data_IF_993435752647
#
_entry.id   IF_993435752647
#
_cell.length_a   1.000
_cell.length_b   1.000
_cell.length_c   1.000
_cell.angle_alpha   90.00
_cell.angle_beta   90.00
_cell.angle_gamma   90.00
#
_symmetry.space_group_name_H-M   'P 1'
#
loop_
_entity.id
_entity.type
_entity.pdbx_description
1 polymer ?
#
# COMPACT_ATOMS: atom_id res chain seq x y z
N UNK A 1 -24.65 -25.31 -3.91
CA UNK A 1 -24.53 -24.70 -5.07
C UNK A 1 -24.07 -25.49 -6.36
N UNK A 2 -24.66 -25.85 -7.48
CA UNK A 2 -23.57 -26.50 -8.51
C UNK A 2 -22.38 -26.48 -8.96
N UNK A 3 -21.60 -27.14 -9.17
CA UNK A 3 -20.19 -26.58 -9.58
C UNK A 3 -20.26 -26.01 -10.75
N UNK A 4 -19.86 -24.81 -10.91
CA UNK A 4 -20.02 -24.03 -12.48
C UNK A 4 -21.50 -22.81 -12.62
N UNK A 5 -21.76 -22.92 -11.65
CA UNK A 5 -23.39 -22.02 -11.34
C UNK A 5 -23.17 -20.58 -11.33
N UNK A 6 -21.78 -20.29 -10.67
CA UNK A 6 -21.24 -18.95 -10.48
C UNK A 6 -21.14 -18.27 -11.43
N UNK A 7 -19.57 -18.75 -12.12
CA UNK A 7 -19.15 -18.59 -13.52
C UNK A 7 -20.24 -18.20 -14.70
N UNK A 8 -20.77 -19.60 -14.88
CA UNK A 8 -22.06 -19.45 -15.97
C UNK A 8 -22.73 -18.05 -16.10
N UNK A 9 -22.94 -17.78 -14.57
CA UNK A 9 -24.11 -16.72 -14.34
C UNK A 9 -23.38 -15.22 -14.64
N UNK A 10 -22.15 -14.87 -13.87
CA UNK A 10 -21.06 -14.13 -14.37
C UNK A 10 -20.72 -13.80 -16.05
N UNK A 11 -20.54 -14.79 -16.43
CA UNK A 11 -20.37 -14.85 -18.17
C UNK A 11 -21.45 -13.99 -18.51
N UNK A 12 -22.78 -14.87 -18.34
CA UNK A 12 -24.17 -14.33 -19.35
C UNK A 12 -24.13 -12.59 -18.71
N UNK A 13 -24.17 -12.12 -17.50
CA UNK A 13 -24.58 -10.72 -17.38
C UNK A 13 -23.20 -10.19 -18.34
N UNK A 14 -22.19 -10.18 -17.89
CA UNK A 14 -20.90 -9.96 -18.50
C UNK A 14 -21.12 -9.29 -20.11
N UNK A 15 -21.59 -10.14 -20.58
CA UNK A 15 -21.55 -10.64 -22.15
C UNK A 15 -22.49 -9.55 -22.36
N UNK A 16 -23.58 -9.04 -21.46
CA UNK A 16 -24.88 -8.61 -21.94
C UNK A 16 -24.35 -6.89 -21.54
N UNK A 17 -23.44 -6.68 -20.32
CA UNK A 17 -23.01 -5.27 -20.34
C UNK A 17 -21.70 -4.80 -21.09
N UNK A 18 -21.10 -5.65 -21.49
CA UNK A 18 -19.94 -5.38 -22.34
C UNK A 18 -20.09 -4.97 -23.70
N UNK A 19 -21.11 -5.51 -24.31
CA UNK A 19 -21.28 -5.36 -25.81
C UNK A 19 -21.28 -3.94 -26.26
N UNK A 20 -21.96 -2.81 -25.05
CA UNK A 20 -22.12 -1.76 -25.63
C UNK A 20 -20.97 -0.89 -24.68
N UNK A 21 -20.30 -1.30 -23.66
CA UNK A 21 -19.75 -0.92 -22.59
C UNK A 21 -18.32 0.12 -23.24
N UNK A 22 -18.49 1.45 -22.94
CA UNK A 22 -17.06 2.34 -23.41
C UNK A 22 -16.26 2.10 -21.58
N UNK A 23 -16.26 1.82 -20.74
CA UNK A 23 -15.76 1.59 -19.60
C UNK A 23 -15.55 -0.20 -19.67
N UNK A 24 -14.57 -1.14 -20.08
CA UNK A 24 -14.72 -2.60 -20.06
C UNK A 24 -14.41 -2.78 -18.53
N UNK A 25 -13.30 -1.81 -17.81
CA UNK A 25 -12.69 -2.26 -16.97
C UNK A 25 -13.42 -1.77 -15.64
N UNK A 26 -14.40 -0.44 -15.21
CA UNK A 26 -14.79 -0.61 -14.78
C UNK A 26 -16.14 -1.52 -14.71
N UNK A 27 -16.65 -1.53 -15.57
CA UNK A 27 -18.01 -2.47 -15.79
C UNK A 27 -17.56 -4.28 -15.42
N UNK A 28 -16.66 -4.62 -15.42
CA UNK A 28 -16.24 -5.68 -15.34
C UNK A 28 -15.66 -5.76 -13.71
N UNK A 29 -15.51 -5.01 -13.34
CA UNK A 29 -14.82 -4.71 -11.77
C UNK A 29 -16.20 -4.32 -10.77
N UNK A 30 -16.78 -3.93 -11.16
CA UNK A 30 -18.22 -3.50 -10.44
C UNK A 30 -19.02 -4.74 -10.29
N UNK A 31 -19.24 -5.68 -11.60
CA UNK A 31 -20.02 -6.25 -11.71
C UNK A 31 -19.57 -7.93 -10.88
N UNK A 32 -18.07 -8.32 -11.01
CA UNK A 32 -17.26 -9.21 -10.38
C UNK A 32 -17.68 -9.12 -9.04
N UNK A 33 -17.27 -7.54 -8.34
CA UNK A 33 -17.22 -7.28 -6.61
C UNK A 33 -18.75 -7.44 -6.54
N UNK A 34 -19.46 -6.91 -7.23
CA UNK A 34 -21.68 -7.17 -6.58
C UNK A 34 -21.41 -8.98 -6.29
N UNK A 35 -20.94 -9.79 -7.60
CA UNK A 35 -21.14 -10.87 -7.80
C UNK A 35 -20.72 -11.71 -7.03
N UNK A 36 -19.19 -11.32 -6.02
CA UNK A 36 -18.70 -12.20 -5.31
C UNK A 36 -19.29 -12.35 -4.10
N UNK A 37 -19.19 -10.73 -3.72
CA UNK A 37 -19.82 -10.23 -2.04
C UNK A 37 -21.05 -10.63 -1.65
N UNK A 38 -21.85 -10.70 -3.30
CA UNK A 38 -23.65 -11.76 -2.92
C UNK A 38 -23.30 -13.02 -3.33
N UNK A 39 -22.29 -13.72 -3.53
CA UNK A 39 -22.47 -14.88 -3.58
C UNK A 39 -21.93 -15.64 -2.39
N UNK A 40 -20.82 -14.57 -1.64
CA UNK A 40 -20.49 -15.39 -0.30
C UNK A 40 -21.44 -14.65 0.76
N UNK A 41 -21.86 -13.80 0.80
CA UNK A 41 -23.50 -13.25 1.97
C UNK A 41 -24.57 -14.26 1.71
N UNK A 42 -24.87 -15.40 0.27
CA UNK A 42 -25.51 -16.56 0.34
C UNK A 42 -25.55 -17.15 1.37
N UNK A 43 -24.75 -17.60 1.79
CA UNK A 43 -23.93 -18.73 2.31
C UNK A 43 -24.56 -19.11 3.88
N UNK A 44 -25.51 -19.81 4.11
CA UNK A 44 -26.44 -19.59 5.43
C UNK A 44 -25.63 -20.74 6.75
N UNK A 45 -24.87 -21.68 6.36
CA UNK A 45 -24.20 -21.91 6.90
C UNK A 45 -22.91 -22.61 7.67
N UNK A 46 -23.04 -21.92 9.08
CA UNK A 46 -21.22 -21.91 9.42
C UNK A 46 -20.46 -22.93 9.10
N UNK A 47 -20.52 -24.21 9.04
CA UNK A 47 -19.75 -25.19 9.03
C UNK A 47 -19.40 -25.84 7.55
N UNK A 48 -19.79 -25.05 6.37
CA UNK A 48 -18.82 -24.66 5.03
C UNK A 48 -18.75 -23.63 4.57
N UNK A 49 -18.23 -22.41 5.40
CA UNK A 49 -17.38 -21.55 5.65
C UNK A 49 -15.49 -21.45 5.78
N UNK A 50 -15.62 -22.59 4.61
CA UNK A 50 -13.71 -23.08 5.13
C UNK A 50 -13.25 -22.06 3.96
N UNK A 51 -12.03 -21.70 3.99
CA UNK A 51 -11.52 -21.26 3.13
C UNK A 51 -11.61 -21.36 1.63
N UNK A 52 -11.58 -22.72 1.22
CA UNK A 52 -11.94 -23.14 0.43
C UNK A 52 -13.75 -22.65 -0.86
N UNK A 53 -14.56 -22.38 0.17
CA UNK A 53 -15.65 -21.73 -0.18
C UNK A 53 -15.11 -20.17 -0.76
N UNK A 54 -14.16 -20.09 -0.20
CA UNK A 54 -14.14 -18.28 -0.98
C UNK A 54 -13.33 -18.90 -1.45
N UNK A 55 -12.11 -19.25 -2.17
CA UNK A 55 -11.87 -19.89 -3.44
C UNK A 55 -12.14 -19.95 -4.32
N UNK A 56 -13.71 -21.02 -3.82
CA UNK A 56 -14.06 -21.84 -5.21
C UNK A 56 -14.98 -20.43 -5.90
N UNK A 57 -15.76 -19.50 -5.26
CA UNK A 57 -16.13 -18.39 -5.39
C UNK A 57 -15.64 -17.39 -6.30
N UNK A 58 -14.21 -17.06 -5.53
CA UNK A 58 -13.32 -16.30 -6.36
C UNK A 58 -12.71 -16.68 -7.63
N UNK A 59 -12.71 -18.03 -8.15
CA UNK A 59 -12.07 -18.42 -9.11
C UNK A 59 -13.59 -18.45 -9.91
N UNK A 60 -14.28 -19.11 -9.62
CA UNK A 60 -15.37 -18.91 -10.53
C UNK A 60 -15.93 -17.48 -11.05
N UNK A 61 -15.09 -16.28 -10.21
CA UNK A 61 -15.88 -15.24 -10.29
C UNK A 61 -14.82 -14.53 -11.50
N UNK A 62 -13.60 -15.31 -11.55
CA UNK A 62 -12.51 -14.57 -11.83
C UNK A 62 -12.85 -15.28 -13.54
N UNK A 63 -12.83 -16.70 -13.84
CA UNK A 63 -13.14 -17.15 -14.90
C UNK A 63 -14.33 -16.52 -15.70
N UNK A 64 -15.47 -16.57 -14.88
CA UNK A 64 -16.46 -16.59 -15.03
C UNK A 64 -16.82 -15.32 -16.31
N UNK A 65 -16.08 -14.51 -15.22
CA UNK A 65 -15.60 -12.67 -16.31
C UNK A 65 -14.53 -12.55 -17.45
N UNK A 66 -13.50 -13.42 -17.08
CA UNK A 66 -12.46 -13.64 -18.83
C UNK A 66 -13.92 -14.31 -19.59
N UNK A 67 -14.52 -15.57 -19.20
CA UNK A 67 -15.54 -16.01 -20.34
C UNK A 67 -16.36 -15.18 -20.91
N UNK A 68 -16.68 -14.13 -20.28
CA UNK A 68 -17.89 -12.96 -20.37
C UNK A 68 -17.05 -11.65 -21.11
N UNK A 69 -16.15 -11.53 -20.99
CA UNK A 69 -15.13 -10.38 -22.06
C UNK A 69 -14.92 -11.30 -23.20
N UNK A 70 -14.74 -12.37 -23.26
CA UNK A 70 -13.90 -13.05 -24.53
C UNK A 70 -15.11 -13.04 -25.53
N UNK A 71 -16.66 -13.95 -24.95
CA UNK A 71 -17.54 -13.36 -25.81
C UNK A 71 -17.98 -12.17 -25.73
N UNK A 72 -17.45 -11.43 -25.21
CA UNK A 72 -17.83 -10.14 -26.11
C UNK A 72 -17.16 -9.20 -26.80
N UNK A 73 -16.02 -10.05 -26.94
CA UNK A 73 -14.73 -9.68 -27.75
C UNK A 73 -13.83 -8.55 -27.56
N UNK A 74 -13.44 -8.54 -26.16
CA UNK A 74 -12.68 -7.25 -25.53
C UNK A 74 -12.06 -8.23 -25.21
N UNK A 75 -10.52 -7.05 -24.41
CA UNK A 75 -8.97 -7.61 -24.18
C UNK A 75 -8.83 -8.10 -22.57
N UNK A 76 -8.38 -9.31 -23.17
CA UNK A 76 -8.83 -10.39 -22.41
C UNK A 76 -7.82 -10.09 -20.61
N UNK A 77 -6.30 -9.16 -21.00
CA UNK A 77 -5.29 -8.79 -19.58
C UNK A 77 -6.08 -7.91 -18.86
N UNK A 78 -6.70 -6.83 -19.96
CA UNK A 78 -7.72 -5.89 -18.99
C UNK A 78 -9.24 -6.28 -18.16
N UNK A 79 -9.88 -7.66 -19.12
CA UNK A 79 -10.97 -8.36 -18.35
C UNK A 79 -10.04 -8.87 -17.33
N UNK A 80 -9.10 -9.33 -17.11
CA UNK A 80 -8.39 -10.31 -16.14
C UNK A 80 -7.82 -9.59 -14.86
N UNK A 81 -7.41 -8.45 -15.11
CA UNK A 81 -7.05 -7.33 -14.15
C UNK A 81 -8.27 -7.11 -13.26
N UNK A 82 -9.09 -6.62 -13.91
CA UNK A 82 -10.36 -5.70 -13.11
C UNK A 82 -11.25 -7.07 -12.65
N UNK A 83 -11.63 -8.06 -13.51
CA UNK A 83 -11.86 -9.66 -12.45
C UNK A 83 -11.25 -9.45 -11.49
N UNK A 84 -9.93 -9.59 -11.55
CA UNK A 84 -9.17 -9.82 -9.98
C UNK A 84 -9.89 -8.98 -9.14
N UNK A 85 -9.49 -7.59 -9.58
CA UNK A 85 -9.84 -6.24 -8.69
C UNK A 85 -10.80 -6.55 -8.07
N UNK A 86 -12.01 -6.46 -8.40
CA UNK A 86 -13.49 -6.61 -8.21
C UNK A 86 -13.84 -8.28 -7.49
N UNK A 87 -13.32 -9.16 -7.73
CA UNK A 87 -12.95 -10.35 -6.69
C UNK A 87 -12.79 -10.58 -5.54
N UNK A 88 -11.69 -9.63 -5.47
CA UNK A 88 -10.49 -9.36 -4.16
C UNK A 88 -11.20 -8.61 -3.31
N UNK A 89 -11.80 -7.19 -4.11
CA UNK A 89 -12.68 -6.64 -3.22
C UNK A 89 -14.08 -7.07 -2.89
N UNK A 90 -14.46 -7.75 -4.02
CA UNK A 90 -15.99 -8.16 -3.28
C UNK A 90 -15.84 -9.55 -2.26
N UNK A 91 -14.80 -10.23 -1.87
CA UNK A 91 -14.46 -10.92 -0.76
C UNK A 91 -14.14 -9.97 0.44
N UNK A 92 -13.15 -8.43 -0.09
CA UNK A 92 -12.99 -8.01 1.51
C UNK A 92 -14.77 -7.20 1.69
N UNK A 93 -15.41 -6.99 1.23
CA UNK A 93 -17.31 -6.61 1.95
C UNK A 93 -17.46 -7.53 2.66
N UNK A 94 -17.33 -9.09 2.56
CA UNK A 94 -18.20 -10.20 3.52
C UNK A 94 -16.94 -10.29 4.27
N UNK A 95 -15.63 -10.70 4.78
CA UNK A 95 -14.52 -11.02 5.17
C UNK A 95 -13.42 -10.27 4.92
N UNK A 96 -12.21 -10.69 5.71
CA UNK A 96 -10.46 -10.30 5.34
C UNK A 96 -10.66 -10.79 4.14
N UNK A 97 -9.54 -10.32 3.41
CA UNK A 97 -8.66 -10.80 2.15
C UNK A 97 -7.20 -11.42 3.04
N UNK A 98 -7.15 -12.65 2.49
CA UNK A 98 -6.02 -14.02 2.92
C UNK A 98 -5.08 -13.96 1.59
N UNK A 99 -3.83 -14.06 1.54
CA UNK A 99 -2.56 -14.77 0.48
C UNK A 99 -3.38 -15.92 -0.15
N UNK A 100 -4.18 -16.15 0.28
CA UNK A 100 -5.07 -17.43 -0.61
C UNK A 100 -6.06 -17.36 -1.84
N UNK A 101 -6.61 -15.82 -0.87
CA UNK A 101 -7.63 -15.30 -1.94
C UNK A 101 -7.26 -14.44 -3.07
N UNK A 102 -5.92 -14.14 -2.50
CA UNK A 102 -4.55 -13.31 -3.93
C UNK A 102 -4.11 -14.40 -4.98
N UNK A 103 -3.78 -15.36 -4.17
CA UNK A 103 -3.13 -16.58 -5.02
C UNK A 103 -4.10 -16.97 -5.61
N UNK A 104 -5.20 -17.44 -5.28
CA UNK A 104 -5.91 -18.11 -6.24
C UNK A 104 -7.20 -17.30 -7.27
N UNK A 105 -7.39 -16.05 -7.05
CA UNK A 105 -8.00 -15.05 -8.07
C UNK A 105 -6.52 -14.73 -9.00
N UNK A 106 -5.69 -15.10 -8.73
CA UNK A 106 -4.32 -14.75 -10.53
C UNK A 106 -4.44 -16.01 -10.95
N UNK A 107 -4.30 -17.09 -10.51
CA UNK A 107 -3.94 -18.57 -10.66
C UNK A 107 -5.78 -19.10 -11.23
N UNK A 108 -6.61 -18.61 -10.87
CA UNK A 108 -7.87 -18.21 -11.79
C UNK A 108 -7.93 -17.49 -12.66
N UNK A 109 -6.83 -16.83 -13.14
CA UNK A 109 -7.06 -15.72 -14.59
C UNK A 109 -6.44 -16.17 -15.65
N UNK A 110 -5.21 -16.64 -14.80
CA UNK A 110 -4.47 -17.63 -16.04
C UNK A 110 -4.69 -18.85 -16.49
N UNK A 111 -5.38 -19.62 -15.51
CA UNK A 111 -6.38 -21.13 -16.42
C UNK A 111 -7.27 -20.45 -16.97
N UNK A 112 -7.97 -19.57 -16.83
CA UNK A 112 -8.74 -18.59 -17.69
C UNK A 112 -8.26 -18.05 -18.84
N UNK A 113 -6.81 -17.93 -18.92
CA UNK A 113 -6.55 -17.34 -19.98
C UNK A 113 -5.63 -18.64 -21.38
N UNK A 114 -5.39 -19.59 -20.39
CA UNK A 114 -5.30 -20.74 -21.04
C UNK A 114 -6.70 -21.33 -21.69
N UNK A 115 -8.11 -21.60 -21.13
CA UNK A 115 -8.45 -22.28 -21.64
C UNK A 115 -9.39 -21.30 -22.84
N UNK A 116 -9.02 -20.66 -22.92
CA UNK A 116 -9.64 -19.13 -23.87
C UNK A 116 -8.68 -19.06 -25.16
N UNK A 117 -7.43 -19.58 -25.22
CA UNK A 117 -6.45 -19.44 -26.18
C UNK A 117 -5.61 -18.00 -25.93
N UNK A 118 -6.19 -16.89 -24.67
CA UNK A 118 -5.75 -15.56 -24.73
C UNK A 118 -3.91 -15.84 -24.68
N UNK A 119 -3.41 -14.79 -24.35
CA UNK A 119 -1.92 -14.30 -24.00
C UNK A 119 -1.86 -14.22 -22.80
N UNK A 120 -1.37 -15.97 -22.18
CA UNK A 120 -1.16 -16.43 -20.87
C UNK A 120 -0.06 -15.31 -20.10
N UNK A 121 0.63 -14.75 -20.97
CA UNK A 121 1.62 -13.65 -19.90
C UNK A 121 1.37 -12.49 -19.80
N UNK A 122 0.38 -12.20 -20.68
CA UNK A 122 0.44 -10.75 -20.31
C UNK A 122 -0.90 -10.53 -19.20
N UNK A 123 -1.88 -11.61 -19.69
CA UNK A 123 -2.55 -12.06 -18.61
C UNK A 123 -2.10 -11.81 -17.38
N UNK A 124 -1.11 -12.93 -16.80
CA UNK A 124 -0.18 -13.21 -15.57
C UNK A 124 -0.01 -12.07 -15.07
N UNK A 125 0.31 -10.93 -16.14
CA UNK A 125 1.40 -10.08 -15.51
C UNK A 125 -0.07 -9.19 -14.95
N UNK A 126 -1.33 -8.96 -15.71
CA UNK A 126 -1.94 -8.07 -15.15
C UNK A 126 -2.87 -8.43 -14.56
N UNK A 127 -2.89 -9.96 -14.18
CA UNK A 127 -3.80 -10.31 -12.88
C UNK A 127 -2.97 -10.06 -11.62
N UNK A 128 -1.38 -10.13 -11.90
CA UNK A 128 -0.70 -9.60 -10.37
C UNK A 128 -0.93 -8.09 -10.10
N UNK A 129 -0.63 -7.29 -11.12
CA UNK A 129 -0.81 -6.62 -11.10
C UNK A 129 -2.40 -5.72 -10.30
N UNK A 130 -2.94 -6.52 -10.68
CA UNK A 130 -4.69 -6.53 -10.52
C UNK A 130 -4.82 -6.80 -8.95
N UNK A 131 -4.58 -8.08 -8.48
CA UNK A 131 -4.19 -8.44 -7.33
C UNK A 131 -3.35 -7.59 -5.95
N UNK A 132 -2.35 -6.86 -6.45
CA UNK A 132 -1.66 -6.00 -5.71
C UNK A 132 -2.35 -4.84 -5.47
N UNK A 133 -3.16 -4.20 -6.67
CA UNK A 133 -3.76 -3.39 -6.22
C UNK A 133 -5.01 -3.36 -5.61
N UNK A 134 -5.93 -3.98 -5.81
CA UNK A 134 -6.99 -4.69 -4.52
C UNK A 134 -6.41 -4.77 -3.59
N UNK A 135 -5.51 -5.47 -3.38
CA UNK A 135 -4.91 -5.94 -1.88
C UNK A 135 -4.18 -4.91 -1.11
N UNK A 136 -4.23 -3.53 -1.83
CA UNK A 136 -3.58 -2.08 -1.26
C UNK A 136 -4.65 -1.26 -1.05
N UNK A 137 -6.29 -1.47 -1.62
CA UNK A 137 -7.21 -0.84 -1.52
C UNK A 137 -8.14 -1.32 -0.29
N UNK A 138 -7.52 -2.90 -0.30
CA UNK A 138 -8.37 -3.09 0.94
C UNK A 138 -7.88 -3.55 2.22
N UNK A 139 -6.34 -2.99 2.50
CA UNK A 139 -5.39 -2.78 3.19
C UNK A 139 -4.31 -4.14 3.79
N UNK A 140 -4.39 -4.95 2.63
CA UNK A 140 -3.42 -5.88 2.61
C UNK A 140 -2.04 -5.22 2.44
N UNK A 141 -1.30 -5.63 3.12
CA UNK A 141 0.08 -5.99 2.88
C UNK A 141 0.60 -5.42 1.18
N UNK A 142 1.48 -4.92 0.99
CA UNK A 142 1.79 -4.75 -0.55
C UNK A 142 3.00 -5.90 -1.57
N UNK A 143 3.62 -6.31 -0.12
CA UNK A 143 4.86 -6.74 -0.45
C UNK A 143 4.17 -8.62 -0.78
N UNK A 144 3.23 -8.90 0.47
CA UNK A 144 2.60 -10.39 0.46
C UNK A 144 1.46 -9.76 -0.63
N UNK A 145 0.73 -9.14 -0.53
CA UNK A 145 0.06 -9.29 -1.41
C UNK A 145 0.51 -9.61 -3.21
N UNK A 146 2.16 -8.89 -3.63
CA UNK A 146 2.85 -9.27 -4.54
C UNK A 146 3.23 -11.09 -4.76
N UNK A 147 3.72 -11.31 -3.72
CA UNK A 147 4.21 -12.75 -3.36
C UNK A 147 3.32 -13.95 -3.39
N UNK A 148 2.50 -13.68 -2.94
CA UNK A 148 1.09 -14.50 -3.12
C UNK A 148 0.16 -14.50 -4.41
N UNK A 149 0.38 -13.14 -5.34
CA UNK A 149 -0.29 -13.26 -6.52
C UNK A 149 0.31 -13.89 -7.83
N UNK A 150 1.49 -13.68 -7.09
CA UNK A 150 2.63 -13.91 -8.10
C UNK A 150 3.28 -16.03 -8.15
N UNK A 151 2.54 -16.21 -7.24
CA UNK A 151 2.58 -17.81 -6.64
C UNK A 151 1.67 -18.63 -7.10
N UNK A 152 0.14 -17.36 -7.14
CA UNK A 152 -1.01 -17.91 -7.89
C UNK A 152 -0.69 -17.68 -9.37
N UNK A 153 -0.19 -16.82 -10.12
CA UNK A 153 -0.38 -16.80 -11.57
C UNK A 153 1.09 -18.02 -12.11
N UNK A 154 2.34 -18.28 -11.15
CA UNK A 154 2.89 -19.73 -11.73
C UNK A 154 2.25 -20.87 -11.62
N UNK A 155 1.12 -21.19 -10.29
CA UNK A 155 0.46 -22.05 -10.39
C UNK A 155 -0.58 -22.46 -11.30
N UNK A 156 -0.92 -21.73 -11.67
CA UNK A 156 -1.88 -21.15 -13.18
C UNK A 156 -1.39 -22.23 -13.98
N UNK A 157 0.14 -21.85 -14.56
CA UNK A 157 0.86 -22.36 -15.59
C UNK A 157 1.04 -23.82 -15.79
N UNK A 158 0.38 -24.54 -14.25
CA UNK A 158 0.68 -25.83 -14.03
C UNK A 158 0.26 -27.47 -15.32
N UNK A 159 -0.34 -26.43 -16.15
CA UNK A 159 -0.97 -27.34 -16.90
C UNK A 159 0.11 -26.88 -18.90
N UNK A 160 0.95 -26.22 -18.55
CA UNK A 160 1.30 -25.38 -19.68
C UNK A 160 3.05 -25.72 -19.90
N UNK A 161 4.02 -26.04 -21.14
CA UNK A 161 4.75 -26.16 -21.23
C UNK A 161 5.97 -25.45 -20.38
N UNK A 162 6.82 -25.98 -19.87
CA UNK A 162 8.27 -25.51 -18.78
C UNK A 162 8.51 -23.77 -19.16
N UNK A 163 8.34 -23.63 -21.23
CA UNK A 163 8.83 -22.36 -21.30
C UNK A 163 8.13 -20.91 -20.76
N UNK A 164 6.48 -21.85 -21.26
CA UNK A 164 5.51 -20.64 -20.85
C UNK A 164 5.58 -20.45 -19.14
N UNK A 165 5.36 -21.21 -18.65
CA UNK A 165 5.65 -21.01 -17.09
C UNK A 165 7.22 -20.07 -16.83
N UNK A 166 7.81 -20.51 -17.55
CA UNK A 166 9.51 -19.60 -17.13
C UNK A 166 9.25 -18.15 -17.46
N UNK A 167 8.64 -17.69 -18.47
CA UNK A 167 8.36 -16.29 -19.51
C UNK A 167 6.98 -15.88 -18.34
N UNK A 168 6.18 -16.33 -17.63
CA UNK A 168 5.33 -16.38 -16.55
C UNK A 168 5.95 -15.49 -15.51
N UNK A 169 7.15 -16.38 -14.83
CA UNK A 169 7.71 -16.04 -13.95
C UNK A 169 8.87 -15.14 -13.94
N UNK A 170 9.34 -15.18 -15.22
CA UNK A 170 10.43 -13.84 -15.70
C UNK A 170 9.32 -12.22 -15.51
N UNK A 171 8.56 -12.24 -16.23
CA UNK A 171 7.68 -10.73 -16.57
C UNK A 171 6.92 -10.91 -15.17
N UNK A 172 6.25 -11.50 -14.42
CA UNK A 172 5.94 -11.14 -13.12
C UNK A 172 7.19 -10.88 -11.88
N UNK A 173 8.25 -11.31 -11.68
CA UNK A 173 9.49 -11.15 -11.19
C UNK A 173 9.60 -9.63 -11.72
N UNK A 174 9.71 -8.85 -13.25
CA UNK A 174 10.25 -7.80 -13.65
C UNK A 174 8.78 -6.68 -12.89
N UNK A 175 7.81 -7.11 -13.20
CA UNK A 175 6.23 -6.01 -12.80
C UNK A 175 6.99 -6.37 -11.44
N UNK A 176 7.11 -7.26 -9.90
CA UNK A 176 7.37 -6.81 -9.08
C UNK A 176 8.52 -5.88 -8.59
N UNK A 177 9.71 -6.04 -9.67
CA UNK A 177 10.68 -5.19 -8.94
C UNK A 177 10.25 -3.50 -9.23
N UNK A 178 9.42 -3.42 -10.42
CA UNK A 178 8.99 -1.96 -10.95
C UNK A 178 8.19 -1.33 -9.86
N UNK A 179 6.99 -2.33 -9.21
CA UNK A 179 6.15 -1.70 -8.29
C UNK A 179 6.66 -1.60 -7.20
N UNK A 180 7.79 -2.68 -6.54
CA UNK A 180 8.91 -2.02 -5.39
C UNK A 180 9.59 -0.65 -5.42
N UNK A 181 9.77 -0.26 -6.57
CA UNK A 181 10.53 0.84 -6.50
C UNK A 181 9.51 2.27 -6.40
N UNK A 182 8.11 2.01 -6.79
CA UNK A 182 7.01 2.65 -7.28
C UNK A 182 5.92 2.53 -5.29
N UNK A 183 6.53 1.29 -4.39
CA UNK A 183 5.65 1.63 -3.83
C UNK A 183 6.81 2.52 -2.61
N UNK A 184 8.19 2.05 -2.59
CA UNK A 184 9.24 2.48 -1.41
C UNK A 184 8.46 4.16 -1.99
N UNK A 185 8.81 4.80 -2.91
CA UNK A 185 8.72 5.80 -3.20
C UNK A 185 7.06 6.47 -2.19
N UNK A 186 6.01 6.17 -2.60
CA UNK A 186 4.83 6.22 -2.31
C UNK A 186 4.84 6.23 -0.63
N UNK A 187 5.23 5.09 -0.46
CA UNK A 187 5.34 4.93 1.27
C UNK A 187 6.53 5.50 2.21
N UNK A 188 7.30 5.78 1.43
CA UNK A 188 8.74 6.47 2.43
C UNK A 188 8.07 7.44 3.72
N UNK A 189 8.03 6.70 4.61
CA UNK A 189 7.80 7.52 5.66
C UNK A 189 8.65 9.21 5.30
N UNK A 190 7.35 10.22 6.32
CA UNK A 190 8.06 11.59 5.73
C UNK A 190 9.16 11.87 7.10
N UNK A 191 10.46 12.40 6.61
CA UNK A 191 11.77 12.90 7.52
C UNK A 191 11.65 13.31 8.92
N UNK A 192 12.55 13.11 9.69
CA UNK A 192 12.26 14.21 10.96
C UNK A 192 13.29 14.85 10.76
N UNK A 193 12.99 15.94 10.80
CA UNK A 193 13.73 16.97 10.41
C UNK A 193 14.72 17.36 11.92
N UNK A 194 15.54 17.67 11.92
CA UNK A 194 16.85 17.90 12.56
C UNK A 194 17.05 19.60 12.48
N UNK A 195 16.79 20.54 13.35
CA UNK A 195 16.78 22.00 13.24
C UNK A 195 18.14 22.07 14.41
N UNK A 196 19.38 23.33 14.39
CA UNK A 196 19.92 23.50 15.10
C UNK A 196 21.43 24.39 14.73
N UNK A 197 21.85 25.15 15.66
CA UNK A 197 22.95 25.88 14.90
C UNK A 197 24.05 25.44 14.31
N UNK A 198 24.72 24.62 14.99
CA UNK A 198 25.65 23.63 14.49
C UNK A 198 25.35 23.07 14.08
N UNK A 199 26.16 22.43 12.36
CA UNK A 199 25.59 21.40 11.52
C UNK A 199 25.83 20.51 11.25
N UNK A 200 27.58 20.29 12.50
CA UNK A 200 27.98 18.89 12.47
C UNK A 200 27.43 18.34 14.02
N UNK A 201 26.54 19.04 14.29
CA UNK A 201 25.96 18.35 15.90
C UNK A 201 24.58 17.88 14.75
N UNK A 202 24.23 18.44 14.45
CA UNK A 202 22.92 17.98 13.83
C UNK A 202 23.11 16.76 12.58
N UNK A 203 24.02 17.10 12.14
CA UNK A 203 24.68 15.86 10.81
C UNK A 203 24.79 14.64 11.89
N UNK A 204 25.42 14.76 12.94
CA UNK A 204 25.96 13.43 13.77
C UNK A 204 24.58 12.81 14.49
N UNK A 205 23.76 13.63 14.89
CA UNK A 205 22.30 12.86 15.33
C UNK A 205 21.66 12.65 14.07
N UNK A 206 21.98 12.98 13.34
CA UNK A 206 20.87 12.42 11.93
C UNK A 206 21.71 10.99 11.55
N UNK A 207 22.95 10.98 11.49
CA UNK A 207 23.81 9.39 11.30
C UNK A 207 22.97 8.57 12.27
N UNK A 208 23.34 8.77 13.33
CA UNK A 208 22.94 8.11 14.81
C UNK A 208 21.20 7.64 14.59
N UNK A 209 20.71 8.85 14.37
CA UNK A 209 18.94 8.24 14.01
C UNK A 209 18.72 7.33 13.04
N UNK A 210 19.36 7.60 11.79
CA UNK A 210 19.43 6.74 11.03
C UNK A 210 19.81 5.15 11.23
N UNK A 211 20.70 4.95 11.88
CA UNK A 211 21.12 4.08 12.66
C UNK A 211 19.84 3.10 13.15
N UNK A 212 19.28 4.06 14.00
CA UNK A 212 17.62 3.60 14.45
C UNK A 212 16.41 3.53 13.87
N UNK A 213 17.60 3.63 12.58
CA UNK A 213 15.93 3.68 11.63
C UNK A 213 14.78 4.90 10.97
N UNK A 214 15.18 5.90 11.45
CA UNK A 214 14.50 6.80 11.19
C UNK A 214 15.09 7.83 9.80
N UNK A 215 14.44 7.90 8.87
CA UNK A 215 15.25 9.10 8.11
C UNK A 215 15.19 10.70 8.45
N UNK A 216 16.21 11.09 8.06
CA UNK A 216 16.50 12.49 8.45
C UNK A 216 17.09 13.23 7.55
N UNK A 217 16.70 14.78 8.00
CA UNK A 217 16.75 16.40 7.52
C UNK A 217 17.66 16.94 7.95
N UNK A 218 18.21 17.65 7.58
CA UNK A 218 18.80 18.71 8.71
C UNK A 218 18.78 20.20 8.36
N UNK A 219 18.04 21.38 9.06
CA UNK A 219 18.48 22.74 8.75
C UNK A 219 19.70 22.73 10.27
N UNK A 220 20.47 23.94 9.54
CA UNK A 220 21.48 24.77 10.06
C UNK A 220 21.18 25.59 10.38
N UNK A 221 19.99 26.09 10.23
CA UNK A 221 19.10 27.91 10.58
C UNK A 221 17.96 27.88 10.66
N UNK A 222 17.25 28.77 11.34
CA UNK A 222 16.26 29.09 11.02
C UNK A 222 15.36 29.39 9.77
N UNK A 223 16.16 29.94 8.87
CA UNK A 223 15.87 30.40 7.93
C UNK A 223 15.51 29.35 6.65
N UNK A 224 16.83 28.25 6.57
CA UNK A 224 16.34 26.87 6.25
C UNK A 224 15.44 26.22 6.88
N UNK A 225 14.91 26.20 8.17
CA UNK A 225 13.67 25.24 8.53
C UNK A 225 12.51 25.96 7.96
N UNK A 226 12.52 27.16 7.59
CA UNK A 226 11.29 28.48 7.28
C UNK A 226 11.03 27.93 5.52
N UNK A 227 12.59 27.30 4.99
CA UNK A 227 12.29 27.14 3.70
C UNK A 227 11.73 25.84 3.39
N UNK A 228 12.16 24.51 4.20
CA UNK A 228 11.62 24.08 4.02
C UNK A 228 10.18 23.76 4.45
N UNK A 229 9.57 24.28 5.59
CA UNK A 229 8.42 24.20 6.10
C UNK A 229 7.74 24.75 4.83
N UNK A 230 8.17 26.10 3.87
CA UNK A 230 7.01 26.64 3.22
C UNK A 230 7.02 25.59 1.66
N UNK A 231 8.23 24.76 1.99
CA UNK A 231 8.22 24.12 0.43
C UNK A 231 7.38 23.20 0.43
N UNK A 232 6.43 23.10 1.39
CA UNK A 232 5.11 21.83 1.68
C UNK A 232 6.39 20.76 1.61
N UNK A 233 7.24 20.07 2.09
CA UNK A 233 7.92 18.68 2.38
C UNK A 233 7.02 18.16 3.27
N UNK A 234 7.13 16.91 3.68
CA UNK A 234 6.15 16.44 5.06
C UNK A 234 7.13 16.43 5.51
N UNK A 235 6.76 16.46 6.40
CA UNK A 235 7.98 16.50 8.04
C UNK A 235 7.05 15.96 8.54
N UNK A 236 7.58 14.18 9.51
CA UNK A 236 6.74 13.42 10.46
C UNK A 236 7.02 14.22 12.20
N UNK A 237 8.10 14.86 12.50
CA UNK A 237 8.40 15.76 13.82
C UNK A 237 9.78 16.51 12.97
N UNK A 238 10.27 17.46 13.90
CA UNK A 238 11.09 18.67 14.30
C UNK A 238 11.77 17.92 15.56
N UNK A 239 12.59 18.15 15.38
CA UNK A 239 13.86 18.25 16.83
C UNK A 239 14.49 19.36 16.84
N UNK A 240 14.49 20.51 17.26
CA UNK A 240 14.68 21.66 17.59
C UNK A 240 15.79 21.62 18.26
N UNK A 241 16.84 21.97 18.15
CA UNK A 241 18.02 22.03 19.32
C UNK A 241 18.51 23.40 19.43
N UNK A 242 17.67 24.13 20.34
CA UNK A 242 17.78 25.50 20.65
C UNK A 242 19.41 26.26 21.15
N UNK A 243 20.54 25.05 20.83
CA UNK A 243 21.72 25.49 21.53
C UNK A 243 22.49 26.02 20.65
N UNK A 244 22.84 27.40 20.67
CA UNK A 244 23.25 28.73 19.98
C UNK A 244 22.40 29.01 18.65
N UNK A 245 20.97 28.95 18.66
CA UNK A 245 19.78 30.01 18.15
C UNK A 245 19.53 30.94 19.00
N UNK A 246 19.34 31.85 18.47
CA UNK A 246 19.23 33.00 19.06
C UNK A 246 16.89 32.93 19.78
N UNK A 247 16.58 34.07 19.91
CA UNK A 247 15.74 34.05 20.67
C UNK A 247 14.39 34.28 19.80
N UNK A 248 14.89 34.44 18.59
CA UNK A 248 13.57 34.32 17.34
C UNK A 248 13.38 33.16 17.31
N UNK A 249 13.83 32.22 17.78
CA UNK A 249 13.43 30.58 17.36
C UNK A 249 12.20 30.49 17.51
N UNK A 250 10.97 30.97 18.72
CA UNK A 250 10.28 30.73 18.79
C UNK A 250 9.10 30.97 17.83
N UNK A 251 9.33 32.27 17.56
CA UNK A 251 8.71 32.94 16.15
C UNK A 251 8.55 31.92 15.31
N UNK A 252 9.86 31.23 14.78
CA UNK A 252 9.67 29.98 13.68
C UNK A 252 8.85 29.13 14.01
N UNK A 253 8.81 28.38 15.32
CA UNK A 253 7.92 27.51 15.82
C UNK A 253 6.58 27.77 15.74
N UNK A 254 6.00 29.07 15.62
CA UNK A 254 4.42 29.40 15.18
C UNK A 254 3.86 28.99 14.10
N UNK A 255 5.32 28.78 13.31
CA UNK A 255 4.69 28.36 11.55
C UNK A 255 4.97 27.06 11.82
N UNK A 256 5.81 26.37 12.71
CA UNK A 256 5.66 25.33 12.84
C UNK A 256 4.28 24.48 13.27
N UNK A 257 3.34 24.97 14.03
CA UNK A 257 1.97 24.99 14.93
C UNK A 257 1.08 25.10 13.94
N UNK A 258 1.43 26.39 13.19
CA UNK A 258 0.38 26.66 11.99
C UNK A 258 0.50 25.66 10.99
N UNK A 259 1.63 24.98 10.05
CA UNK A 259 1.49 24.17 9.46
C UNK A 259 0.99 22.56 10.46
N UNK A 260 1.02 22.60 11.48
CA UNK A 260 0.52 21.21 12.11
C UNK A 260 1.31 20.02 12.38
N UNK A 261 3.02 20.75 12.28
CA UNK A 261 4.48 19.57 12.55
C UNK A 261 4.57 19.55 13.52
N UNK A 262 4.28 18.22 14.30
CA UNK A 262 4.69 18.14 15.82
C UNK A 262 6.78 18.61 15.99
N UNK A 263 7.11 19.02 17.17
CA UNK A 263 7.87 19.12 17.25
C UNK A 263 8.40 18.81 18.98
N UNK A 264 9.75 19.05 19.13
CA UNK A 264 10.45 18.96 20.36
C UNK A 264 11.44 19.22 20.49
N UNK A 265 11.71 20.23 21.48
CA UNK A 265 13.03 21.03 22.01
C UNK A 265 13.56 20.47 22.94
N UNK A 266 15.41 20.36 22.10
CA UNK A 266 16.24 19.60 22.89
C UNK A 266 17.17 21.37 23.56
N UNK A 267 16.94 21.09 24.57
CA UNK A 267 17.54 22.20 25.52
C UNK A 267 19.04 21.79 26.09
N UNK A 268 20.22 22.78 25.91
CA UNK A 268 21.38 23.08 26.86
C UNK A 268 21.70 22.51 28.12
N UNK A 269 20.22 23.20 29.07
CA UNK A 269 20.22 23.13 30.41
C UNK A 269 18.49 22.61 30.73
N UNK A 270 18.23 22.68 32.30
CA UNK A 270 17.04 22.56 32.25
C UNK A 270 16.57 24.41 32.65
N UNK A 271 15.76 24.95 32.02
CA UNK A 271 15.39 26.27 32.42
C UNK A 271 13.69 26.35 31.91
N UNK A 272 12.94 26.96 33.59
CA UNK A 272 11.48 27.40 33.88
C UNK A 272 11.06 27.85 32.44
N UNK A 273 11.64 29.31 31.70
CA UNK A 273 11.70 29.98 30.56
C UNK A 273 11.35 29.16 29.15
N UNK A 274 12.26 28.10 29.14
CA UNK A 274 12.62 27.28 28.00
C UNK A 274 10.78 26.43 28.03
N UNK A 275 10.76 25.87 29.14
CA UNK A 275 9.58 24.85 29.38
C UNK A 275 8.59 25.80 28.88
N UNK A 276 8.50 27.07 29.50
CA UNK A 276 6.99 27.41 29.50
C UNK A 276 6.49 27.73 28.02
N UNK A 277 7.90 28.74 27.42
CA UNK A 277 8.02 28.90 25.71
C UNK A 277 7.55 27.67 25.00
N UNK A 278 8.08 26.74 25.48
CA UNK A 278 7.89 24.89 24.67
C UNK A 278 6.25 25.03 24.86
N UNK A 279 5.82 25.15 25.98
CA UNK A 279 4.36 25.13 26.01
C UNK A 279 3.70 25.62 24.95
N UNK A 280 3.70 26.82 25.29
CA UNK A 280 2.86 28.37 24.77
C UNK A 280 3.62 28.01 23.34
N UNK A 281 4.42 27.38 22.39
CA UNK A 281 4.20 27.18 21.10
C UNK A 281 3.98 26.00 20.75
N UNK A 282 3.23 25.45 21.70
CA UNK A 282 2.79 23.83 21.14
C UNK A 282 3.79 22.39 21.22
N UNK A 283 4.76 22.69 21.81
CA UNK A 283 6.28 22.02 21.59
C UNK A 283 6.00 20.63 21.91
N UNK A 284 5.89 19.48 21.56
CA UNK A 284 4.89 17.92 22.48
C UNK A 284 6.13 17.57 23.39
N UNK A 285 7.50 18.16 23.85
CA UNK A 285 8.35 17.61 25.05
C UNK A 285 9.43 18.33 24.58
N UNK A 286 10.31 18.85 25.16
CA UNK A 286 11.16 19.40 25.95
C UNK A 286 12.94 18.10 26.58
N UNK A 287 13.64 18.19 25.72
CA UNK A 287 15.10 17.32 26.45
C UNK A 287 15.33 17.88 26.59
N UNK A 288 16.54 17.51 27.43
CA UNK A 288 18.10 18.33 27.94
C UNK A 288 19.47 17.57 28.17
N UNK A 289 20.32 18.42 27.23
CA UNK A 289 21.10 17.81 27.10
C UNK A 289 22.04 17.20 28.46
N UNK A 290 22.41 16.17 28.48
CA UNK A 290 23.12 15.14 27.13
C UNK A 290 22.11 14.00 27.21
N UNK A 291 21.44 14.00 26.22
CA UNK A 291 20.46 12.89 25.67
C UNK A 291 21.18 11.92 24.97
N UNK A 292 20.90 10.90 25.14
CA UNK A 292 21.46 8.98 24.05
C UNK A 292 20.30 9.52 23.03
N UNK A 293 21.09 8.67 21.99
CA UNK A 293 20.36 8.33 20.63
C UNK A 293 19.12 7.38 20.91
N UNK A 294 18.92 6.52 22.43
CA UNK A 294 17.70 5.59 22.72
C UNK A 294 17.07 6.71 23.65
N UNK A 295 17.48 7.49 24.86
CA UNK A 295 16.07 7.87 25.17
C UNK A 295 15.55 8.95 23.77
N UNK A 296 15.97 9.71 23.31
CA UNK A 296 15.78 10.38 22.17
C UNK A 296 14.54 9.23 20.89
N UNK A 297 14.99 8.37 20.94
CA UNK A 297 14.47 7.44 19.67
C UNK A 297 13.00 7.08 20.38
N UNK A 298 13.46 6.82 22.20
CA UNK A 298 11.98 6.56 23.15
C UNK A 298 11.18 7.69 22.80
N UNK A 299 11.31 8.80 22.52
CA UNK A 299 10.74 10.29 22.92
C UNK A 299 10.01 10.45 21.58
N UNK A 300 10.68 10.26 20.16
CA UNK A 300 10.29 10.37 18.97
C UNK A 300 8.86 9.07 18.68
N UNK A 301 9.29 8.17 19.25
CA UNK A 301 7.94 6.92 19.04
C UNK A 301 6.57 7.45 19.99
N UNK A 302 7.16 8.19 20.94
CA UNK A 302 5.76 8.40 22.03
C UNK A 302 5.27 9.63 21.10
N UNK A 303 5.61 10.60 20.64
CA UNK A 303 5.14 11.78 20.11
C UNK A 303 4.58 11.78 18.51
N UNK A 304 4.95 10.50 17.77
CA UNK A 304 4.60 10.45 16.24
C UNK A 304 3.57 9.01 16.53
N UNK A 305 3.65 8.24 17.50
CA UNK A 305 2.70 7.20 17.40
C UNK A 305 3.51 5.90 16.76
N UNK A 306 3.11 4.42 17.28
CA UNK A 306 3.58 3.45 16.53
C UNK A 306 2.92 3.34 14.81
#
# INVERSE_FOLDING_TARGET
MAVGSVSRNIRKRLVGVLKGAADVAGSTMELTRAATARYLSASTSRRDKASRWIENVVEETVIGAMRGGSDAGKDLPSVAKAAVIGAIEGVSKVTNVTDAVLSNATRAAVKGAEELGGDVVEVARRAVEGAVEAGQRVGFDPEKAARAAAMGATEGTEELDETVADAVAKSIAGTISGMRGILEMAFKKPPVLIVGGNRSDAQNLGQSLNREGYETNTASSLAELDDIVRSGERIRLVLLDISGLDKTVWQHCEQLRKARIPFVVIAPQRSPAVKQESIRYGARGVLVKPISTKELAEHIRAVIGS
#
